data_IF_819028638396
#
_entry.id   IF_819028638396
#
_cell.length_a   1.000
_cell.length_b   1.000
_cell.length_c   1.000
_cell.angle_alpha   90.00
_cell.angle_beta   90.00
_cell.angle_gamma   90.00
#
_symmetry.space_group_name_H-M   'P 1'
#
loop_
_entity.id
_entity.type
_entity.pdbx_description
1 polymer ?
#
# COMPACT_ATOMS: atom_id res chain seq x y z
N UNK A 1 14.65 18.02 9.60
CA UNK A 1 15.70 17.61 10.83
C UNK A 1 15.87 17.01 11.92
N UNK A 2 15.93 15.56 12.50
CA UNK A 2 15.50 15.27 13.53
C UNK A 2 17.02 16.23 14.63
N UNK A 3 16.60 16.85 15.19
CA UNK A 3 17.67 17.83 16.25
C UNK A 3 18.39 16.66 17.19
N UNK A 4 18.07 15.50 17.30
CA UNK A 4 18.15 14.60 18.79
C UNK A 4 19.15 13.21 18.10
N UNK A 5 18.83 13.46 16.45
CA UNK A 5 20.15 12.27 15.94
C UNK A 5 20.91 12.46 13.82
N UNK A 6 20.19 14.12 13.77
CA UNK A 6 20.95 14.15 12.50
C UNK A 6 20.19 13.40 11.15
N UNK A 7 19.40 12.74 11.24
CA UNK A 7 18.93 11.79 10.20
C UNK A 7 17.54 12.35 9.73
N UNK A 8 17.90 12.64 8.61
CA UNK A 8 16.89 13.23 7.44
C UNK A 8 15.89 12.02 7.25
N UNK A 9 14.39 12.09 7.26
CA UNK A 9 13.50 11.14 7.57
C UNK A 9 12.63 11.24 6.21
N UNK A 10 13.25 12.44 5.35
CA UNK A 10 12.47 13.05 4.38
C UNK A 10 12.36 11.74 3.18
N UNK A 11 13.03 11.01 3.06
CA UNK A 11 13.20 9.65 2.36
C UNK A 11 12.88 8.33 2.64
N UNK A 12 12.26 8.10 3.70
CA UNK A 12 11.14 7.61 4.12
C UNK A 12 9.56 8.09 4.06
N UNK A 13 9.56 9.15 4.14
CA UNK A 13 8.59 9.77 3.60
C UNK A 13 8.08 9.79 2.04
N UNK A 14 8.88 10.14 1.47
CA UNK A 14 8.19 9.97 -0.22
C UNK A 14 8.55 8.25 -0.50
N UNK A 15 9.06 7.34 0.22
CA UNK A 15 9.05 6.02 -0.07
C UNK A 15 7.62 5.54 0.35
N UNK A 16 7.22 6.21 1.59
CA UNK A 16 6.05 5.84 2.03
C UNK A 16 4.61 6.36 1.03
N UNK A 17 4.58 7.55 1.27
CA UNK A 17 4.10 8.63 0.00
C UNK A 17 3.81 7.06 -1.16
N UNK A 18 4.71 7.53 -2.07
CA UNK A 18 4.73 6.68 -2.70
C UNK A 18 4.18 4.86 -2.83
N UNK A 19 4.47 4.66 -1.88
CA UNK A 19 3.65 2.98 -1.75
C UNK A 19 1.94 3.51 -1.18
N UNK A 20 1.82 4.10 -0.27
CA UNK A 20 0.76 5.05 -0.18
C UNK A 20 -0.12 4.87 -2.00
N UNK A 21 0.45 5.48 -2.30
CA UNK A 21 -0.05 5.69 -3.76
C UNK A 21 -0.23 4.22 -4.81
N UNK A 22 0.65 3.37 -4.57
CA UNK A 22 0.77 1.98 -5.53
C UNK A 22 -0.43 1.05 -4.72
N UNK A 23 -0.99 0.89 -3.60
CA UNK A 23 -1.44 0.12 -3.38
C UNK A 23 -3.22 -0.13 -3.55
N UNK A 24 -3.93 1.45 -3.64
CA UNK A 24 -5.30 1.32 -4.74
C UNK A 24 -5.06 0.04 -5.69
N UNK A 25 -4.00 0.52 -6.73
CA UNK A 25 -3.90 -0.61 -7.94
C UNK A 25 -3.57 -2.06 -7.63
N UNK A 26 -3.48 -2.59 -6.88
CA UNK A 26 -3.10 -3.41 -6.11
C UNK A 26 -4.88 -4.47 -5.59
N UNK A 27 -4.99 -3.51 -4.49
CA UNK A 27 -5.90 -3.71 -3.39
C UNK A 27 -6.99 -2.86 -3.68
N UNK A 28 -8.51 -3.49 -3.22
CA UNK A 28 -9.93 -3.30 -3.62
C UNK A 28 -10.19 -2.04 -2.67
N UNK A 29 -9.43 -1.13 -2.50
CA UNK A 29 -9.16 0.04 -1.85
C UNK A 29 -8.74 1.64 -2.55
N UNK A 30 -9.34 2.52 -1.80
CA UNK A 30 -9.24 3.86 -2.15
C UNK A 30 -8.52 4.40 -1.16
N UNK A 31 -7.79 5.64 -1.34
CA UNK A 31 -7.12 6.78 -0.45
C UNK A 31 -7.69 7.86 -0.57
N UNK A 32 -8.19 7.73 0.72
CA UNK A 32 -9.51 9.28 0.80
C UNK A 32 -8.69 10.54 1.52
N UNK A 33 -7.82 9.69 2.88
CA UNK A 33 -6.71 10.96 3.23
C UNK A 33 -5.23 10.33 3.76
N UNK A 34 -4.42 11.26 3.95
CA UNK A 34 -2.93 10.36 5.07
C UNK A 34 -2.73 11.82 5.09
N UNK A 35 -1.80 11.15 6.02
CA UNK A 35 -0.84 12.21 6.53
C UNK A 35 0.47 11.42 7.19
N UNK A 36 1.85 11.53 6.49
CA UNK A 36 2.78 11.51 6.75
C UNK A 36 4.13 12.48 8.06
N UNK A 37 3.95 12.01 9.51
CA UNK A 37 5.17 13.30 9.78
C UNK A 37 6.48 11.81 10.44
N UNK A 38 7.07 12.45 11.09
CA UNK A 38 8.41 11.59 11.61
C UNK A 38 8.70 10.71 12.23
N UNK A 39 7.57 10.49 13.00
CA UNK A 39 7.20 9.36 13.91
C UNK A 39 6.29 8.56 13.93
N UNK A 40 5.21 8.89 12.62
CA UNK A 40 3.84 8.08 12.64
C UNK A 40 2.94 8.36 11.40
N UNK A 41 2.39 7.63 10.54
CA UNK A 41 1.40 7.80 10.00
C UNK A 41 -0.20 7.68 9.78
N UNK A 42 -1.18 8.40 9.34
CA UNK A 42 -2.21 8.14 9.48
C UNK A 42 -3.13 8.18 8.07
N UNK A 43 -4.01 6.96 7.73
CA UNK A 43 -4.19 6.97 6.43
C UNK A 43 -5.65 6.66 6.80
N UNK A 44 -6.86 6.83 6.09
CA UNK A 44 -8.07 6.96 5.93
C UNK A 44 -8.53 6.10 4.59
N UNK A 45 -8.77 5.31 4.75
CA UNK A 45 -8.93 3.73 3.29
C UNK A 45 -10.88 3.55 3.16
N UNK A 46 -11.32 3.75 2.07
CA UNK A 46 -12.42 3.13 1.79
C UNK A 46 -12.04 1.65 1.37
N UNK A 47 -12.76 0.61 1.13
CA UNK A 47 -12.77 -0.60 1.33
C UNK A 47 -13.73 -0.80 0.18
N UNK A 48 -13.26 -1.10 -0.99
CA UNK A 48 -14.35 -1.12 -2.37
C UNK A 48 -14.55 -2.88 -2.14
N UNK A 49 -15.81 -3.09 -0.95
CA UNK A 49 -16.36 -5.06 -1.18
C UNK A 49 -17.01 -4.91 -2.13
N UNK A 50 -17.31 -4.22 -2.67
CA UNK A 50 -18.26 -5.03 -4.41
C UNK A 50 -17.28 -5.10 -5.48
N UNK A 51 -16.13 -4.39 -5.23
CA UNK A 51 -14.92 -4.67 -6.28
C UNK A 51 -14.40 -5.57 -5.74
N UNK A 52 -14.30 -6.12 -4.40
CA UNK A 52 -13.15 -7.05 -3.66
C UNK A 52 -14.11 -8.57 -4.16
N UNK A 53 -15.42 -8.70 -3.93
CA UNK A 53 -16.01 -9.57 -4.17
C UNK A 53 -16.53 -9.95 -5.87
N UNK A 54 -16.22 -8.55 -6.40
CA UNK A 54 -16.12 -9.25 -8.20
C UNK A 54 -15.20 -9.44 -8.46
N UNK A 55 -13.91 -9.85 -7.61
CA UNK A 55 -12.72 -10.59 -8.48
C UNK A 55 -13.02 -11.71 -8.51
N UNK A 56 -12.55 -12.46 -9.75
CA UNK A 56 -11.84 -13.72 -9.50
C UNK A 56 -11.36 -14.10 -8.63
N UNK A 57 -10.71 -15.34 -7.90
CA UNK A 57 -9.51 -15.81 -7.40
C UNK A 57 -8.17 -15.65 -8.06
N UNK A 58 -8.35 -15.76 -9.54
CA UNK A 58 -7.17 -15.83 -10.61
C UNK A 58 -6.42 -14.51 -10.65
N UNK A 59 -7.76 -12.98 -10.63
CA UNK A 59 -7.49 -11.73 -10.38
C UNK A 59 -6.96 -11.15 -9.11
N UNK A 60 -7.47 -11.92 -8.10
CA UNK A 60 -7.07 -11.49 -6.62
C UNK A 60 -5.42 -12.20 -6.42
N UNK A 61 -5.13 -13.13 -7.02
CA UNK A 61 -4.08 -14.14 -6.75
C UNK A 61 -3.18 -13.01 -7.61
N UNK A 62 -3.48 -12.66 -9.34
CA UNK A 62 -2.51 -12.10 -10.20
C UNK A 62 -2.21 -10.32 -9.38
N UNK A 63 -3.46 -9.36 -8.70
CA UNK A 63 -3.07 -8.64 -7.91
C UNK A 63 -1.99 -8.31 -6.90
N UNK A 64 -2.59 -9.65 -6.00
CA UNK A 64 -1.39 -10.38 -5.18
C UNK A 64 -0.05 -10.14 -5.66
N UNK A 65 0.13 -10.93 -6.68
CA UNK A 65 1.54 -11.24 -7.17
C UNK A 65 2.69 -9.46 -7.59
N UNK A 66 1.82 -8.21 -7.67
CA UNK A 66 2.71 -7.00 -8.00
C UNK A 66 3.03 -6.70 -6.54
N UNK A 67 2.67 -7.11 -5.25
CA UNK A 67 3.24 -6.71 -4.28
C UNK A 67 3.98 -8.11 -3.87
N UNK A 68 4.04 -8.84 -3.55
CA UNK A 68 3.92 -10.23 -3.56
C UNK A 68 4.93 -11.47 -4.44
N UNK A 69 5.91 -11.86 -3.95
CA UNK A 69 6.32 -13.25 -4.74
C UNK A 69 5.32 -14.27 -4.84
N UNK A 70 4.59 -14.29 -3.98
CA UNK A 70 3.79 -15.46 -3.46
C UNK A 70 4.56 -16.58 -3.86
N UNK A 71 3.95 -18.45 -4.08
CA UNK A 71 4.45 -19.38 -3.73
C UNK A 71 3.76 -20.39 -5.45
N UNK A 72 4.81 -21.10 -5.47
CA UNK A 72 4.35 -21.84 -6.66
C UNK A 72 3.06 -22.87 -7.11
N UNK A 73 2.82 -22.10 -6.19
CA UNK A 73 0.86 -23.14 -6.39
C UNK A 73 0.23 -21.79 -6.96
N UNK A 74 0.59 -20.28 -6.46
CA UNK A 74 -0.40 -19.22 -6.54
C UNK A 74 0.29 -19.00 -8.32
N UNK A 75 1.51 -19.15 -8.31
CA UNK A 75 2.12 -18.70 -9.83
C UNK A 75 1.81 -19.54 -11.16
N UNK A 76 0.65 -20.32 -10.94
CA UNK A 76 0.07 -21.42 -11.60
C UNK A 76 -0.88 -21.01 -12.58
#
# INVERSE_FOLDING_TARGET
MDHSTGDSYEHRRGWLESKLLELPGIFAIDIAAYAIMSNHYHVVLHVDKDAALAWSDKEVISRWHLLFKGNLLSQR
#
